data_IF_412351314985
#
_entry.id   IF_412351314985
#
_cell.length_a   1.000
_cell.length_b   1.000
_cell.length_c   1.000
_cell.angle_alpha   90.00
_cell.angle_beta   90.00
_cell.angle_gamma   90.00
#
_symmetry.space_group_name_H-M   'P 1'
#
loop_
_entity.id
_entity.type
_entity.pdbx_description
1 polymer ?
#
# COMPACT_ATOMS: atom_id res chain seq x y z
N UNK A 1 -16.43 -34.40 11.96
CA UNK A 1 -16.69 -32.90 13.17
C UNK A 1 -15.05 -31.55 13.09
N UNK A 2 -15.34 -30.81 12.50
CA UNK A 2 -14.37 -29.75 11.94
C UNK A 2 -14.18 -28.83 12.50
N UNK A 3 -13.08 -28.23 13.60
CA UNK A 3 -13.12 -27.22 14.78
C UNK A 3 -13.23 -26.57 13.81
N UNK A 4 -14.45 -25.74 15.45
CA UNK A 4 -14.41 -24.58 15.17
C UNK A 4 -14.01 -24.06 17.09
N UNK A 5 -13.75 -22.44 16.99
CA UNK A 5 -13.32 -21.90 18.39
C UNK A 5 -12.23 -22.15 18.56
N UNK A 6 -11.36 -21.38 17.47
CA UNK A 6 -10.18 -20.61 18.44
C UNK A 6 -10.44 -19.23 18.15
N UNK A 7 -10.58 -18.34 19.59
CA UNK A 7 -10.85 -16.96 19.58
C UNK A 7 -9.25 -16.62 19.16
N UNK A 8 -8.91 -16.83 17.60
CA UNK A 8 -7.86 -15.98 17.09
C UNK A 8 -8.40 -14.51 16.45
N UNK A 9 -7.87 -13.38 17.20
CA UNK A 9 -7.38 -12.09 16.58
C UNK A 9 -6.95 -12.48 15.36
N UNK A 10 -7.16 -12.41 14.04
CA UNK A 10 -7.19 -12.51 12.87
C UNK A 10 -6.24 -11.37 12.79
N UNK A 11 -4.99 -11.54 12.49
CA UNK A 11 -3.51 -10.56 11.86
C UNK A 11 -3.63 -9.40 11.32
N UNK A 12 -5.30 -9.94 10.60
CA UNK A 12 -6.23 -9.18 9.10
C UNK A 12 -6.81 -8.46 9.89
N UNK A 13 -7.83 -8.49 11.24
CA UNK A 13 -8.25 -7.73 12.07
C UNK A 13 -7.54 -6.27 12.53
N UNK A 14 -6.26 -6.98 13.02
CA UNK A 14 -4.96 -5.71 13.12
C UNK A 14 -4.83 -4.85 12.41
N UNK A 15 -4.97 -5.22 11.30
CA UNK A 15 -4.35 -4.44 10.01
C UNK A 15 -5.68 -3.79 9.45
N UNK A 16 -7.08 -4.38 9.86
CA UNK A 16 -8.12 -3.93 8.96
C UNK A 16 -8.76 -2.95 10.56
N UNK A 17 -7.96 -2.56 11.17
CA UNK A 17 -9.07 -1.68 12.01
C UNK A 17 -8.67 -0.40 11.40
N UNK A 18 -9.88 0.22 11.13
CA UNK A 18 -9.94 1.20 10.31
C UNK A 18 -9.74 2.75 10.66
N UNK A 19 -9.33 3.08 12.00
CA UNK A 19 -8.75 4.43 12.73
C UNK A 19 -7.37 4.70 12.95
N UNK A 20 -6.11 3.50 12.45
CA UNK A 20 -4.97 3.75 13.08
C UNK A 20 -3.62 3.46 12.47
N UNK A 21 -4.35 4.13 10.74
CA UNK A 21 -2.83 4.26 10.02
C UNK A 21 -2.04 4.98 10.13
N UNK A 22 -2.12 6.14 10.51
CA UNK A 22 -0.80 7.07 11.40
C UNK A 22 0.18 6.52 12.31
N UNK A 23 -0.37 5.94 13.17
CA UNK A 23 0.52 5.28 14.85
C UNK A 23 1.06 4.44 14.66
N UNK A 24 0.41 3.28 13.23
CA UNK A 24 0.53 2.09 13.65
C UNK A 24 1.97 1.54 12.24
N UNK A 25 2.07 2.31 11.78
CA UNK A 25 2.95 2.06 10.62
C UNK A 25 3.85 1.09 10.37
N UNK A 26 4.59 0.73 11.42
CA UNK A 26 5.60 -0.12 11.42
C UNK A 26 5.28 -1.65 12.26
N UNK A 27 4.32 -0.96 13.03
CA UNK A 27 3.72 -2.86 13.32
C UNK A 27 2.86 -3.36 12.59
N UNK A 28 2.22 -2.84 11.25
CA UNK A 28 1.15 -3.02 10.64
C UNK A 28 2.00 -3.38 9.23
N UNK A 29 3.90 -3.23 9.06
CA UNK A 29 4.47 -3.80 8.02
C UNK A 29 5.23 -4.85 9.47
N UNK A 30 5.52 -4.80 10.43
CA UNK A 30 5.86 -5.76 11.15
C UNK A 30 4.84 -7.26 11.01
N UNK A 31 3.62 -7.15 11.27
CA UNK A 31 3.07 -7.84 11.50
C UNK A 31 2.25 -8.76 9.99
N UNK A 32 2.63 -7.69 8.90
CA UNK A 32 2.22 -8.29 7.41
C UNK A 32 3.76 -8.91 7.32
N UNK A 33 4.51 -9.31 7.43
CA UNK A 33 5.79 -9.99 7.28
C UNK A 33 5.47 -11.04 8.05
N UNK A 34 5.31 -11.31 9.26
CA UNK A 34 4.75 -12.44 9.94
C UNK A 34 3.80 -13.13 9.39
N UNK A 35 2.51 -12.51 8.58
CA UNK A 35 1.61 -13.01 7.78
C UNK A 35 2.55 -14.20 6.74
N UNK A 36 2.96 -12.89 6.17
CA UNK A 36 3.96 -13.85 5.15
C UNK A 36 4.25 -15.26 5.20
N UNK A 37 5.32 -15.05 6.64
CA UNK A 37 6.23 -16.26 7.10
C UNK A 37 5.11 -17.08 7.36
N UNK A 38 3.94 -16.83 8.09
CA UNK A 38 3.15 -18.01 8.15
C UNK A 38 2.46 -18.11 7.44
N UNK A 39 2.50 -18.10 6.07
CA UNK A 39 2.05 -18.69 4.98
C UNK A 39 0.50 -17.87 5.02
N UNK A 40 -0.15 -17.20 5.45
CA UNK A 40 -1.20 -16.85 6.09
C UNK A 40 -1.66 -16.02 4.98
N UNK A 41 -3.38 -15.94 4.47
CA UNK A 41 -3.54 -15.46 2.82
C UNK A 41 -4.15 -13.96 3.03
N UNK A 42 -3.31 -13.40 2.24
CA UNK A 42 -3.08 -11.79 2.46
C UNK A 42 -4.12 -11.26 1.36
N UNK A 43 -4.93 -10.72 1.65
CA UNK A 43 -6.63 -9.91 0.47
C UNK A 43 -5.70 -8.82 0.34
N UNK A 44 -6.47 -8.08 -1.20
CA UNK A 44 -6.28 -6.75 -1.35
C UNK A 44 -6.29 -5.58 -0.62
N UNK A 45 -6.78 -5.54 0.56
CA UNK A 45 -7.52 -4.89 1.62
C UNK A 45 -6.09 -4.73 2.38
N UNK A 46 -5.64 -5.23 3.05
CA UNK A 46 -4.31 -5.76 3.34
C UNK A 46 -2.91 -5.35 2.95
N UNK A 47 -2.69 -5.54 1.51
CA UNK A 47 -1.92 -4.74 0.53
C UNK A 47 -1.90 -3.42 0.26
N UNK A 48 -2.80 -2.95 -0.01
CA UNK A 48 -3.42 -1.38 0.20
C UNK A 48 -2.64 -0.86 1.41
N UNK A 49 -3.05 -1.08 2.81
CA UNK A 49 -3.05 -0.71 3.89
C UNK A 49 -1.23 -0.50 4.21
N UNK A 50 -0.35 -1.76 3.77
CA UNK A 50 0.85 -1.93 3.91
C UNK A 50 0.97 -1.13 2.97
N UNK A 51 1.03 -0.74 1.91
CA UNK A 51 1.36 0.39 0.56
C UNK A 51 1.23 1.83 1.43
N UNK A 52 0.23 1.80 1.94
CA UNK A 52 -0.05 2.95 2.39
C UNK A 52 1.68 3.33 3.30
N UNK A 53 1.38 2.33 4.66
CA UNK A 53 2.14 2.21 5.62
C UNK A 53 3.96 2.25 5.17
N UNK A 54 4.09 1.66 3.91
CA UNK A 54 5.45 2.03 3.55
C UNK A 54 5.84 3.51 3.02
N UNK A 55 4.29 4.50 2.66
CA UNK A 55 4.68 5.58 1.91
C UNK A 55 4.34 6.30 3.02
N UNK A 56 3.87 6.40 4.16
CA UNK A 56 3.56 7.41 5.19
C UNK A 56 5.56 7.15 6.03
N UNK A 57 6.11 5.72 6.07
CA UNK A 57 7.28 5.43 6.33
C UNK A 57 8.51 6.23 5.64
N UNK A 58 8.38 6.76 4.55
CA UNK A 58 8.70 7.41 3.65
C UNK A 58 9.90 6.31 2.87
N UNK A 59 9.47 5.22 2.75
CA UNK A 59 10.09 3.91 2.25
C UNK A 59 8.63 3.44 0.96
N UNK A 60 9.03 3.87 -0.06
CA UNK A 60 8.23 4.03 -1.20
C UNK A 60 8.33 2.69 -2.15
N UNK A 61 9.56 2.28 -2.69
CA UNK A 61 10.18 1.52 -2.89
C UNK A 61 9.54 -0.08 -2.46
N UNK A 62 9.41 -0.29 -1.15
CA UNK A 62 8.81 -1.22 -0.75
C UNK A 62 7.32 -1.01 -0.72
N UNK A 63 6.73 -0.29 -1.09
CA UNK A 63 5.80 -0.35 -1.67
C UNK A 63 5.11 -0.47 -2.87
N UNK A 64 6.62 -0.11 -3.76
CA UNK A 64 6.15 -0.67 -5.59
C UNK A 64 6.51 -2.17 -5.28
N UNK A 65 7.48 -2.61 -4.98
CA UNK A 65 7.72 -4.19 -4.90
C UNK A 65 6.68 -4.82 -4.13
N UNK A 66 5.53 -4.40 -3.09
CA UNK A 66 4.49 -4.92 -3.02
C UNK A 66 3.31 -4.87 -4.16
N UNK A 67 3.22 -3.80 -4.52
CA UNK A 67 2.67 -3.54 -6.07
C UNK A 67 2.82 -4.76 -7.18
N UNK A 68 4.23 -4.69 -7.14
CA UNK A 68 4.37 -5.77 -8.35
C UNK A 68 4.15 -7.64 -7.99
N UNK A 69 4.16 -7.65 -6.80
CA UNK A 69 3.74 -8.88 -6.35
C UNK A 69 2.10 -9.03 -6.13
N UNK A 70 1.45 -7.91 -5.68
CA UNK A 70 0.04 -7.92 -6.12
C UNK A 70 -0.52 -8.18 -7.03
N UNK A 71 0.05 -7.55 -8.50
CA UNK A 71 -0.17 -7.15 -9.80
C UNK A 71 0.29 -9.11 -10.24
N UNK A 72 1.08 -9.55 -10.08
CA UNK A 72 1.30 -11.24 -10.23
C UNK A 72 0.18 -11.94 -9.78
N UNK A 73 -0.28 -11.87 -8.51
CA UNK A 73 -0.96 -12.72 -8.43
C UNK A 73 -2.48 -12.13 -8.74
N UNK A 74 -2.61 -11.61 -9.99
CA UNK A 74 -3.52 -11.40 -10.48
C UNK A 74 -4.65 -10.35 -10.10
N UNK A 75 -4.08 -9.64 -9.08
CA UNK A 75 -5.18 -8.81 -8.38
C UNK A 75 -5.15 -7.66 -9.16
N UNK A 76 -6.43 -6.50 -8.80
CA UNK A 76 -6.40 -4.79 -10.06
C UNK A 76 -5.76 -4.11 -8.97
N UNK A 77 -5.18 -3.56 -8.98
CA UNK A 77 -5.12 -1.94 -8.13
C UNK A 77 -6.01 -1.42 -8.00
N UNK A 78 -6.34 -1.28 -6.86
CA UNK A 78 -7.15 -0.12 -6.36
C UNK A 78 -6.58 1.08 -6.40
N UNK A 79 -7.57 1.97 -6.66
CA UNK A 79 -7.36 3.45 -7.06
C UNK A 79 -6.72 3.83 -5.57
N UNK A 80 -7.15 3.48 -4.53
CA UNK A 80 -6.56 4.02 -3.11
C UNK A 80 -4.94 3.77 -3.49
N UNK A 81 -5.04 2.43 -3.55
CA UNK A 81 -3.33 1.84 -3.41
C UNK A 81 -2.24 2.69 -4.23
N UNK A 82 -2.64 3.06 -5.58
CA UNK A 82 -2.03 3.89 -6.83
C UNK A 82 -2.04 5.72 -6.14
N UNK A 83 -3.01 5.85 -5.61
CA UNK A 83 -2.82 7.45 -5.09
C UNK A 83 -2.02 7.41 -4.46
N UNK A 84 -1.80 6.56 -3.01
CA UNK A 84 -0.68 6.47 -1.74
C UNK A 84 0.22 6.28 -2.12
N UNK A 85 0.38 5.63 -3.47
CA UNK A 85 1.97 5.52 -4.05
C UNK A 85 2.21 7.11 -4.48
N UNK A 86 1.96 7.61 -5.79
CA UNK A 86 1.82 9.12 -5.52
C UNK A 86 1.97 10.24 -4.77
N UNK A 87 1.29 9.53 -3.37
CA UNK A 87 1.84 10.80 -2.38
C UNK A 87 2.86 10.36 -1.87
N UNK A 88 3.23 9.09 -1.65
CA UNK A 88 4.72 8.67 -1.22
C UNK A 88 5.51 8.85 -1.32
N UNK A 89 5.81 8.94 -3.17
CA UNK A 89 6.43 9.73 -4.17
C UNK A 89 7.07 10.53 -3.91
N UNK A 90 5.80 11.65 -3.64
CA UNK A 90 6.29 13.06 -2.90
C UNK A 90 7.28 13.64 -1.36
N UNK A 91 6.32 12.22 -0.71
CA UNK A 91 6.72 12.54 0.93
C UNK A 91 7.92 11.79 0.97
N UNK A 92 8.84 11.24 0.14
CA UNK A 92 9.96 9.88 0.51
C UNK A 92 11.25 10.86 -0.43
N UNK A 93 11.95 11.57 0.50
CA UNK A 93 13.18 12.19 0.14
C UNK A 93 14.17 11.87 -0.50
N UNK A 94 14.24 10.59 -0.78
CA UNK A 94 15.06 9.68 -1.62
C UNK A 94 14.57 9.82 -3.19
N UNK A 95 13.51 9.74 -3.28
CA UNK A 95 13.48 9.99 -4.84
C UNK A 95 13.55 11.58 -5.49
N UNK A 96 14.31 10.94 -6.51
CA UNK A 96 15.00 11.96 -6.94
C UNK A 96 14.64 13.17 -8.20
N UNK A 97 13.55 12.26 -8.76
CA UNK A 97 12.90 12.86 -9.24
C UNK A 97 11.14 12.82 -9.41
N UNK A 98 10.51 12.84 -8.02
CA UNK A 98 9.32 12.61 -7.39
C UNK A 98 8.22 12.63 -8.36
N UNK A 99 8.17 14.01 -9.32
CA UNK A 99 6.93 14.02 -10.81
C UNK A 99 7.52 13.18 -11.99
N UNK A 100 8.67 12.96 -12.24
CA UNK A 100 8.67 12.17 -13.73
C UNK A 100 8.57 10.59 -13.12
N UNK A 101 8.36 10.35 -11.71
CA UNK A 101 7.96 9.00 -11.40
C UNK A 101 6.73 8.82 -11.43
N UNK A 102 5.74 10.05 -10.86
CA UNK A 102 4.60 9.89 -10.59
C UNK A 102 3.81 9.67 -11.94
N UNK A 103 4.81 10.77 -13.26
CA UNK A 103 3.96 10.42 -14.47
C UNK A 103 4.12 9.33 -15.47
N UNK A 104 5.24 8.76 -14.78
CA UNK A 104 5.59 7.30 -15.39
C UNK A 104 4.49 6.25 -14.98
N UNK A 105 4.14 6.53 -13.57
CA UNK A 105 3.31 5.50 -12.68
C UNK A 105 1.88 5.53 -13.47
N UNK A 106 1.47 6.68 -13.76
CA UNK A 106 0.16 7.34 -14.54
C UNK A 106 0.29 6.55 -16.13
N UNK A 107 1.14 6.99 -16.98
CA UNK A 107 1.35 6.11 -17.62
C UNK A 107 1.57 4.47 -18.21
N UNK A 108 1.47 3.73 -16.58
CA UNK A 108 1.41 2.57 -17.17
C UNK A 108 0.27 2.03 -17.19
N UNK A 109 -1.00 3.17 -16.62
CA UNK A 109 -2.64 2.73 -17.12
C UNK A 109 -2.81 1.68 -16.66
N UNK A 110 -2.38 1.61 -15.52
CA UNK A 110 -2.53 0.51 -14.15
C UNK A 110 -3.99 0.84 -13.90
N UNK A 111 -4.21 2.32 -13.73
CA UNK A 111 -5.38 2.26 -12.64
C UNK A 111 -6.12 3.97 -13.48
N UNK A 112 -7.17 3.93 -13.81
CA UNK A 112 -8.09 5.47 -13.99
C UNK A 112 -7.46 6.07 -12.70
N UNK A 113 -6.57 7.66 -13.31
CA UNK A 113 -6.15 8.48 -12.43
C UNK A 113 -7.66 8.79 -11.78
N UNK A 114 -7.62 9.16 -10.46
CA UNK A 114 -8.64 10.04 -10.17
C UNK A 114 -8.59 11.74 -9.82
N UNK A 115 -8.99 12.63 -9.83
CA UNK A 115 -9.51 13.87 -9.74
C UNK A 115 -7.74 14.40 -8.46
N UNK A 116 -8.09 13.56 -7.20
CA UNK A 116 -6.71 13.57 -6.07
C UNK A 116 -5.50 13.10 -6.44
N UNK A 117 -5.28 12.06 -6.98
CA UNK A 117 -4.13 11.78 -7.60
C UNK A 117 -3.31 13.15 -8.60
N UNK A 118 -4.07 13.21 -9.63
CA UNK A 118 -3.73 14.77 -10.60
C UNK A 118 -3.30 15.87 -10.17
N UNK A 119 -4.03 16.31 -9.06
CA UNK A 119 -4.19 17.20 -8.17
C UNK A 119 -2.81 16.82 -7.55
N UNK A 120 -2.28 15.77 -6.70
CA UNK A 120 -1.36 15.47 -5.70
C UNK A 120 -0.04 15.86 -7.16
N UNK A 121 0.35 15.61 -7.96
CA UNK A 121 1.08 15.52 -9.16
C UNK A 121 1.33 17.13 -9.44
N UNK A 122 0.34 17.67 -9.33
CA UNK A 122 -0.01 19.13 -9.60
C UNK A 122 0.62 20.05 -8.55
N UNK A 123 0.28 19.77 -7.55
CA UNK A 123 0.76 20.09 -6.06
C UNK A 123 2.14 20.13 -6.16
N UNK A 124 2.34 19.05 -6.35
CA UNK A 124 4.11 18.99 -6.70
C UNK A 124 5.20 19.27 -7.82
N UNK A 125 4.13 19.85 -8.18
CA UNK A 125 4.98 21.23 -9.66
C UNK A 125 5.13 22.65 -9.33
N UNK A 126 4.40 22.63 -8.22
CA UNK A 126 4.31 24.00 -7.47
C UNK A 126 5.00 24.53 -6.14
#
# INVERSE_FOLDING_TARGET
MRLSRRVGVSAIDLINGRGFAALASHKSVYLFDEMRRAGALVNEYTVSIVINCYCLLKRVHFGFALMDIFFRFGFEPNVTAFGNLIRGIFLDSEVADPVKLSKKLLNLRLCEPNDVMILTVVDGLF
#
